data_IF_939947763568
#
_entry.id   IF_939947763568
#
_cell.length_a   1.000
_cell.length_b   1.000
_cell.length_c   1.000
_cell.angle_alpha   90.00
_cell.angle_beta   90.00
_cell.angle_gamma   90.00
#
_symmetry.space_group_name_H-M   'P 1'
#
loop_
_entity.id
_entity.type
_entity.pdbx_description
1 polymer ?
#
# COMPACT_ATOMS: atom_id res chain seq x y z
N UNK A 1 -13.12 -18.85 1.61
CA UNK A 1 -12.41 -18.52 0.20
C UNK A 1 -11.44 -19.54 -0.26
N UNK A 2 -11.08 -20.67 -0.99
CA UNK A 2 -9.77 -20.62 -1.68
C UNK A 2 -9.30 -20.01 -2.70
N UNK A 3 -8.60 -18.78 -2.88
CA UNK A 3 -8.50 -18.10 -3.73
C UNK A 3 -7.10 -19.09 -4.30
N UNK A 4 -7.05 -20.12 -5.37
CA UNK A 4 -6.33 -20.79 -6.11
C UNK A 4 -5.17 -19.17 -6.85
N UNK A 5 -4.13 -19.28 -6.10
CA UNK A 5 -3.39 -17.86 -7.41
C UNK A 5 -2.81 -18.70 -8.42
N UNK A 6 -3.27 -17.85 -9.81
CA UNK A 6 -2.44 -18.38 -10.58
C UNK A 6 -0.79 -17.63 -11.09
N UNK A 7 -0.26 -18.59 -11.52
CA UNK A 7 1.54 -18.34 -11.34
C UNK A 7 1.83 -16.87 -11.46
N UNK A 8 1.23 -16.56 -12.29
CA UNK A 8 1.66 -14.75 -13.00
C UNK A 8 1.19 -13.98 -11.96
N UNK A 9 -0.33 -14.00 -11.01
CA UNK A 9 -0.64 -13.14 -10.32
C UNK A 9 0.41 -13.59 -8.74
N UNK A 10 0.58 -15.11 -8.62
CA UNK A 10 1.65 -15.00 -7.29
C UNK A 10 3.34 -13.87 -7.71
N UNK A 11 4.08 -14.18 -8.62
CA UNK A 11 5.00 -13.15 -9.42
C UNK A 11 4.35 -12.25 -9.04
N UNK A 12 3.49 -11.19 -9.68
CA UNK A 12 3.15 -9.92 -9.56
C UNK A 12 3.16 -9.47 -8.01
N UNK A 13 2.42 -10.48 -7.59
CA UNK A 13 2.28 -10.02 -5.75
C UNK A 13 3.31 -9.98 -5.12
N UNK A 14 4.66 -11.22 -5.75
CA UNK A 14 5.58 -11.45 -4.53
C UNK A 14 6.45 -10.29 -4.89
N UNK A 15 6.51 -9.39 -6.05
CA UNK A 15 7.49 -8.50 -6.70
C UNK A 15 6.65 -6.94 -5.94
N UNK A 16 5.54 -7.19 -5.58
CA UNK A 16 4.91 -5.67 -5.41
C UNK A 16 4.57 -5.90 -3.69
N UNK A 17 4.68 -7.04 -3.10
CA UNK A 17 4.87 -7.24 -1.64
C UNK A 17 5.68 -6.40 -1.17
N UNK A 18 5.26 -5.67 0.01
CA UNK A 18 6.61 -5.12 0.94
C UNK A 18 7.26 -6.44 1.46
N UNK A 19 8.70 -5.86 2.43
CA UNK A 19 9.64 -7.17 2.88
C UNK A 19 8.75 -7.19 4.34
N UNK A 20 8.27 -6.15 4.71
CA UNK A 20 7.92 -6.12 6.01
C UNK A 20 6.32 -6.33 6.24
N UNK A 21 5.48 -6.87 6.18
CA UNK A 21 4.13 -7.12 6.59
C UNK A 21 3.35 -5.65 7.27
N UNK A 22 3.81 -5.24 7.84
CA UNK A 22 3.46 -3.92 8.54
C UNK A 22 3.67 -2.30 7.63
N UNK A 23 4.59 -2.97 6.60
CA UNK A 23 4.48 -1.38 6.02
C UNK A 23 3.04 -2.05 4.98
N UNK A 24 3.03 -3.02 4.82
CA UNK A 24 1.62 -3.66 3.91
C UNK A 24 0.27 -2.81 4.93
N UNK A 25 0.04 -3.79 5.58
CA UNK A 25 -1.05 -3.00 6.60
C UNK A 25 -0.94 -1.29 6.81
N UNK A 26 0.20 -0.67 7.05
CA UNK A 26 -0.28 1.01 6.81
C UNK A 26 -0.22 1.12 5.43
N UNK A 27 0.03 0.41 4.18
CA UNK A 27 -0.49 0.97 2.85
C UNK A 27 -1.50 0.24 2.67
N UNK A 28 -1.99 -0.13 3.18
CA UNK A 28 -3.72 -0.64 3.69
C UNK A 28 -4.87 1.12 3.63
N UNK A 29 -4.44 1.04 5.07
CA UNK A 29 -4.65 1.87 5.98
C UNK A 29 -5.09 3.10 4.83
N UNK A 30 -3.66 3.36 4.04
CA UNK A 30 -3.88 4.90 3.18
C UNK A 30 -4.54 4.43 1.80
N UNK A 31 -4.60 3.34 1.42
CA UNK A 31 -5.31 2.92 0.64
C UNK A 31 -7.37 3.20 0.88
N UNK A 32 -7.36 2.75 2.34
CA UNK A 32 -8.84 3.29 2.60
C UNK A 32 -9.16 4.88 3.26
N UNK A 33 -8.17 5.53 3.34
CA UNK A 33 -8.63 7.28 3.56
C UNK A 33 -8.63 7.65 2.05
N UNK A 34 -7.74 7.43 1.40
CA UNK A 34 -7.32 7.44 0.07
C UNK A 34 -8.91 7.53 -1.03
N UNK A 35 -9.81 6.65 -0.83
CA UNK A 35 -11.08 6.17 -1.78
C UNK A 35 -12.08 6.97 -0.50
N UNK A 36 -11.62 7.97 0.43
CA UNK A 36 -12.89 9.02 1.02
C UNK A 36 -12.94 9.92 0.48
N UNK A 37 -12.20 10.19 -1.21
CA UNK A 37 -12.38 11.30 -1.58
C UNK A 37 -12.61 12.39 -1.46
N UNK A 38 -11.82 12.80 -0.52
CA UNK A 38 -11.83 13.88 0.73
C UNK A 38 -10.25 14.62 1.23
N UNK A 39 -10.57 15.91 1.00
CA UNK A 39 -9.10 16.77 1.52
C UNK A 39 -8.64 15.89 2.64
N UNK A 40 -9.29 15.46 3.86
CA UNK A 40 -8.90 15.07 4.98
C UNK A 40 -8.36 14.01 4.58
N UNK A 41 -9.11 12.97 3.96
CA UNK A 41 -8.73 11.63 3.78
C UNK A 41 -7.71 11.37 3.01
N UNK A 42 -6.99 12.40 1.87
CA UNK A 42 -5.93 12.30 1.34
C UNK A 42 -4.87 13.16 2.44
N UNK A 43 -5.33 13.63 3.33
CA UNK A 43 -4.19 13.89 3.98
C UNK A 43 -3.75 12.58 5.19
N UNK A 44 -4.98 11.87 5.61
CA UNK A 44 -4.57 10.89 6.01
C UNK A 44 -3.75 9.88 5.46
N UNK A 45 -4.01 9.52 4.07
CA UNK A 45 -3.63 8.44 3.03
C UNK A 45 -2.13 8.63 3.29
N UNK A 46 -1.52 10.15 2.86
CA UNK A 46 -0.32 10.17 2.84
C UNK A 46 0.52 9.76 3.76
N UNK A 47 -0.32 10.55 5.46
CA UNK A 47 0.36 9.74 6.48
C UNK A 47 0.62 8.20 6.64
N UNK A 48 -0.21 7.27 5.93
CA UNK A 48 0.08 6.13 5.90
C UNK A 48 0.90 5.21 5.60
N UNK A 49 1.01 6.29 4.12
CA UNK A 49 1.82 5.93 2.76
C UNK A 49 3.37 6.19 3.35
N UNK A 50 3.62 7.29 4.04
CA UNK A 50 4.85 7.49 4.40
C UNK A 50 5.31 6.57 5.74
N UNK A 51 4.34 6.49 6.56
CA UNK A 51 4.86 5.27 7.44
C UNK A 51 5.00 3.84 6.87
N UNK A 52 4.78 3.56 5.45
CA UNK A 52 4.63 2.40 5.12
C UNK A 52 6.14 2.48 4.30
N UNK A 53 6.67 3.73 3.65
CA UNK A 53 8.08 3.78 3.54
C UNK A 53 8.89 3.46 4.23
N UNK A 54 8.66 4.45 5.58
CA UNK A 54 9.75 4.46 6.55
C UNK A 54 10.00 2.91 7.22
N UNK A 55 8.76 2.04 7.01
CA UNK A 55 9.32 0.65 7.75
C UNK A 55 9.75 -0.06 6.74
N UNK A 56 9.28 0.41 4.97
CA UNK A 56 9.86 -0.66 4.14
C UNK A 56 10.61 0.36 3.19
N UNK A 57 11.28 1.04 3.12
CA UNK A 57 11.93 2.21 1.89
C UNK A 57 11.93 1.75 0.87
N UNK A 58 11.84 0.57 0.03
CA UNK A 58 11.78 -0.15 -1.14
C UNK A 58 10.28 -0.07 -1.86
N UNK A 59 9.31 -0.27 -0.76
CA UNK A 59 7.77 -0.34 -0.89
C UNK A 59 7.10 0.31 -2.18
N UNK A 60 7.57 0.26 -3.39
CA UNK A 60 6.92 0.96 -4.64
C UNK A 60 5.50 1.95 -4.67
N UNK A 61 4.69 0.45 -3.95
CA UNK A 61 3.63 0.90 -3.83
C UNK A 61 3.05 1.73 -2.40
N UNK A 62 3.44 2.47 -2.10
CA UNK A 62 3.43 3.42 -0.83
C UNK A 62 3.78 4.60 -1.39
N UNK A 63 4.65 4.73 -2.12
CA UNK A 63 5.42 5.84 -2.68
C UNK A 63 4.18 6.40 -4.10
N UNK A 64 3.59 5.39 -4.50
CA UNK A 64 2.81 5.46 -5.77
C UNK A 64 1.58 6.34 -4.78
N UNK A 65 1.23 5.97 -3.90
CA UNK A 65 0.06 6.06 -3.22
C UNK A 65 -0.12 7.22 -2.56
N UNK A 66 1.83 7.88 -2.48
CA UNK A 66 2.11 9.44 -1.65
C UNK A 66 1.69 10.41 -3.18
N UNK A 67 1.96 10.11 -4.20
CA UNK A 67 2.20 10.51 -5.45
C UNK A 67 0.65 11.14 -5.96
N UNK A 68 -0.98 10.28 -5.43
CA UNK A 68 -1.44 10.33 -5.94
C UNK A 68 -2.21 11.01 -5.00
N UNK A 69 -1.95 11.26 -3.99
CA UNK A 69 -2.52 11.86 -2.71
C UNK A 69 -2.35 13.39 -3.29
#
# INVERSE_FOLDING_TARGET
LQVTLTPKVKKKAEKEAPTDVQAYDYYLKGRKFFYEFRAKGFELARQMFARAIVIDDKYARAYAGVADC
#
